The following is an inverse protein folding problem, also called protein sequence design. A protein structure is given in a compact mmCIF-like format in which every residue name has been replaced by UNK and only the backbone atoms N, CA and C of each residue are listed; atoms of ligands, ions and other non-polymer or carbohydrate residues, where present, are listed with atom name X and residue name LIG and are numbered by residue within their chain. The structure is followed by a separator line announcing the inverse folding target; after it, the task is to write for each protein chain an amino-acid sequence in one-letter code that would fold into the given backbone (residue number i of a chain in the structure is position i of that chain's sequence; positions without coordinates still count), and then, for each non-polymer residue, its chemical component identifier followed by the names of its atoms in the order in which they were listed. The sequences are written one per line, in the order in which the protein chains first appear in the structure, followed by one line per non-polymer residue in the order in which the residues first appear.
data_IF_239290274429
#
_entry.id   IF_239290274429
#
_cell.length_a   1.000
_cell.length_b   1.000
_cell.length_c   1.000
_cell.angle_alpha   90.00
_cell.angle_beta   90.00
_cell.angle_gamma   90.00
#
_symmetry.space_group_name_H-M   'P 1'
#
loop_
_entity.id
_entity.type
_entity.pdbx_description
1 polymer ?
#
# COMPACT_ATOMS: atom_id res chain seq x y z
N UNK A 1 -36.08 -11.32 53.98
CA UNK A 1 -34.67 -10.33 54.18
C UNK A 1 -33.67 -11.28 52.56
N UNK A 2 -33.74 -11.07 51.69
CA UNK A 2 -33.04 -11.84 50.53
C UNK A 2 -31.22 -11.28 51.05
N UNK A 3 -30.78 -12.60 51.42
CA UNK A 3 -29.54 -12.80 51.46
C UNK A 3 -28.47 -12.45 49.61
N UNK A 4 -28.24 -10.89 49.54
CA UNK A 4 -28.12 -11.03 48.21
C UNK A 4 -26.45 -11.59 48.23
N UNK A 5 -25.66 -12.62 47.84
CA UNK A 5 -24.28 -13.04 48.54
C UNK A 5 -23.74 -12.16 47.06
N UNK A 6 -22.77 -11.43 48.12
CA UNK A 6 -21.73 -10.49 47.42
C UNK A 6 -20.88 -10.98 46.61
N UNK A 7 -20.34 -12.17 46.85
CA UNK A 7 -19.98 -13.36 45.73
C UNK A 7 -20.64 -13.36 44.31
N UNK A 8 -21.80 -13.96 44.47
CA UNK A 8 -22.71 -14.37 43.37
C UNK A 8 -22.62 -12.63 42.33
N UNK A 9 -22.94 -11.27 42.93
CA UNK A 9 -22.52 -10.33 42.50
C UNK A 9 -21.23 -9.84 41.78
N UNK A 10 -20.31 -9.85 42.53
CA UNK A 10 -18.84 -10.07 41.96
C UNK A 10 -18.51 -10.94 40.82
N UNK A 11 -19.04 -12.12 40.91
CA UNK A 11 -18.90 -13.54 40.01
C UNK A 11 -19.97 -13.08 38.65
N UNK A 12 -21.03 -12.72 38.82
CA UNK A 12 -21.64 -12.40 37.35
C UNK A 12 -20.79 -10.94 36.69
N UNK A 13 -20.45 -10.00 37.70
CA UNK A 13 -20.00 -8.86 36.89
C UNK A 13 -18.67 -8.50 36.46
N UNK A 14 -17.68 -9.58 37.09
CA UNK A 14 -16.44 -9.64 36.50
C UNK A 14 -16.13 -10.89 36.10
N UNK A 15 -16.57 -11.98 36.39
CA UNK A 15 -16.55 -13.36 35.46
C UNK A 15 -17.28 -13.85 34.91
N UNK A 16 -18.34 -13.19 34.70
CA UNK A 16 -19.72 -13.99 33.43
C UNK A 16 -19.13 -12.76 32.12
N UNK A 17 -18.21 -13.18 31.54
CA UNK A 17 -18.64 -13.03 30.32
C UNK A 17 -19.49 -13.60 29.54
N UNK A 18 -20.75 -12.80 28.74
CA UNK A 18 -21.50 -13.68 27.95
C UNK A 18 -21.11 -13.21 26.65
N UNK A 19 -20.46 -14.42 25.76
CA UNK A 19 -19.69 -14.08 24.89
C UNK A 19 -21.20 -13.72 23.59
N UNK A 20 -20.82 -12.44 23.26
CA UNK A 20 -21.85 -11.88 22.15
C UNK A 20 -22.45 -13.43 21.56
N UNK A 21 -23.85 -13.53 21.42
CA UNK A 21 -24.04 -15.11 20.89
C UNK A 21 -23.64 -15.22 19.12
N UNK A 22 -22.68 -15.83 19.28
CA UNK A 22 -22.28 -16.68 18.18
C UNK A 22 -23.31 -17.32 17.35
N UNK A 23 -24.05 -17.00 16.60
CA UNK A 23 -24.57 -18.02 15.53
C UNK A 23 -23.29 -19.34 15.73
N UNK A 24 -23.83 -20.66 16.06
CA UNK A 24 -23.10 -21.51 16.30
C UNK A 24 -22.47 -21.47 14.86
N UNK A 25 -21.51 -21.63 14.84
CA UNK A 25 -20.43 -21.57 13.14
C UNK A 25 -20.18 -23.15 13.32
N UNK A 26 -20.77 -24.29 12.90
CA UNK A 26 -20.17 -25.72 12.69
C UNK A 26 -19.56 -25.71 11.35
N UNK A 27 -18.24 -25.23 11.02
CA UNK A 27 -17.76 -26.11 9.87
C UNK A 27 -18.17 -27.78 9.90
N UNK A 28 -19.69 -27.52 9.16
CA UNK A 28 -20.23 -28.84 8.85
C UNK A 28 -18.73 -29.65 7.52
N UNK A 29 -18.81 -30.62 7.93
CA UNK A 29 -17.32 -31.24 7.72
C UNK A 29 -18.89 -32.05 6.46
N UNK A 30 -18.18 -31.68 5.43
CA UNK A 30 -18.44 -32.91 4.22
C UNK A 30 -20.04 -33.51 4.44
N UNK A 31 -21.21 -32.73 3.94
CA UNK A 31 -21.94 -33.48 2.75
C UNK A 31 -21.95 -32.72 1.71
N UNK A 32 -21.47 -33.27 0.29
CA UNK A 32 -21.17 -33.60 -0.77
C UNK A 32 -22.63 -33.75 -1.18
N UNK A 33 -23.45 -32.92 -1.27
CA UNK A 33 -24.67 -33.02 -2.33
C UNK A 33 -25.22 -31.72 -2.26
N UNK A 34 -25.06 -31.27 -3.09
CA UNK A 34 -25.78 -30.10 -4.16
C UNK A 34 -25.23 -28.55 -3.46
N UNK A 35 -23.65 -28.30 -4.16
CA UNK A 35 -22.98 -27.16 -4.74
C UNK A 35 -23.85 -27.01 -5.95
N UNK A 36 -24.49 -26.83 -6.01
CA UNK A 36 -25.62 -26.21 -7.49
C UNK A 36 -23.81 -25.31 -8.28
N UNK A 37 -23.28 -26.10 -8.75
CA UNK A 37 -22.08 -25.29 -9.74
C UNK A 37 -22.59 -24.21 -9.94
N UNK A 38 -22.78 -23.07 -9.16
CA UNK A 38 -22.18 -21.36 -9.71
C UNK A 38 -21.91 -21.79 -10.93
N UNK A 39 -22.62 -21.77 -12.38
CA UNK A 39 -21.94 -21.45 -13.55
C UNK A 39 -20.25 -20.99 -13.25
N UNK A 40 -19.59 -21.44 -13.72
CA UNK A 40 -18.39 -21.17 -14.01
C UNK A 40 -17.67 -20.21 -15.10
N UNK A 41 -18.62 -20.17 -15.82
CA UNK A 41 -19.30 -19.77 -17.09
C UNK A 41 -19.53 -18.18 -16.66
N UNK A 42 -19.49 -17.64 -15.98
CA UNK A 42 -19.06 -16.33 -15.63
C UNK A 42 -17.68 -16.29 -16.76
N UNK A 43 -18.29 -15.53 -17.91
CA UNK A 43 -17.06 -15.08 -18.63
C UNK A 43 -15.88 -14.32 -17.87
N UNK A 44 -15.02 -15.19 -17.71
CA UNK A 44 -13.35 -14.27 -17.21
C UNK A 44 -13.41 -13.08 -18.12
N UNK A 45 -14.08 -11.87 -17.73
CA UNK A 45 -13.52 -10.92 -18.38
C UNK A 45 -11.91 -11.04 -18.50
N UNK A 46 -11.42 -10.73 -19.74
CA UNK A 46 -9.67 -11.11 -19.26
C UNK A 46 -9.24 -9.75 -18.75
N UNK A 47 -8.55 -10.19 -17.68
CA UNK A 47 -8.00 -8.73 -16.85
C UNK A 47 -7.29 -7.98 -18.05
N UNK A 48 -7.35 -6.82 -17.88
CA UNK A 48 -6.26 -5.57 -19.10
C UNK A 48 -5.11 -6.11 -18.81
N UNK A 49 -4.00 -6.79 -19.94
CA UNK A 49 -2.39 -6.67 -19.70
C UNK A 49 -1.79 -5.60 -19.24
N UNK A 50 -2.57 -5.00 -20.25
CA UNK A 50 -1.38 -3.53 -20.72
C UNK A 50 -1.95 -2.29 -19.91
N UNK A 51 -1.42 -1.55 -19.68
CA UNK A 51 -1.62 -0.01 -19.80
C UNK A 51 -1.92 0.16 -20.67
N UNK A 52 -3.55 1.03 -20.56
CA UNK A 52 -4.03 2.40 -21.15
C UNK A 52 -4.06 3.67 -21.49
N UNK A 53 -4.39 4.34 -22.64
CA UNK A 53 -4.29 5.91 -21.94
C UNK A 53 -5.52 5.86 -21.49
N UNK A 54 -6.45 5.58 -21.28
CA UNK A 54 -7.37 5.84 -20.27
C UNK A 54 -6.92 5.49 -18.64
N UNK A 55 -6.98 6.91 -18.37
CA UNK A 55 -6.55 6.88 -16.54
C UNK A 55 -7.29 6.66 -15.74
N UNK A 56 -8.66 6.82 -16.15
CA UNK A 56 -9.66 6.02 -15.27
C UNK A 56 -9.91 4.81 -14.72
N UNK A 57 -9.87 4.12 -16.23
CA UNK A 57 -10.01 2.65 -16.25
C UNK A 57 -8.80 1.68 -15.35
N UNK A 58 -7.34 2.47 -15.85
CA UNK A 58 -6.15 2.21 -15.34
C UNK A 58 -6.63 2.64 -13.74
N UNK A 59 -6.49 3.67 -13.09
CA UNK A 59 -7.35 3.55 -11.62
C UNK A 59 -8.06 2.32 -11.38
N UNK A 60 -8.72 2.39 -11.82
CA UNK A 60 -9.99 1.09 -11.24
C UNK A 60 -9.53 -0.09 -11.26
N UNK A 61 -9.01 -0.40 -12.25
CA UNK A 61 -7.62 -1.47 -11.97
C UNK A 61 -7.37 -2.17 -11.08
N UNK A 62 -6.18 -1.00 -10.91
CA UNK A 62 -5.55 -1.10 -9.28
C UNK A 62 -6.11 -0.70 -8.37
N UNK A 63 -7.68 -0.08 -8.02
CA UNK A 63 -8.35 -0.04 -6.96
C UNK A 63 -8.49 -1.28 -6.70
N UNK A 64 -9.78 -2.14 -7.69
CA UNK A 64 -10.37 -3.50 -7.45
C UNK A 64 -9.44 -4.35 -7.14
N UNK A 65 -7.55 -4.49 -7.93
CA UNK A 65 -6.89 -5.38 -7.95
C UNK A 65 -6.24 -5.49 -6.40
N UNK A 66 -6.00 -4.44 -5.54
CA UNK A 66 -5.87 -3.96 -4.43
C UNK A 66 -6.87 -3.91 -3.55
N UNK A 67 -8.41 -4.42 -4.08
CA UNK A 67 -9.56 -3.93 -2.30
C UNK A 67 -9.12 -2.94 -2.15
N UNK A 68 -8.78 -1.71 -2.38
CA UNK A 68 -8.33 -0.62 -2.04
C UNK A 68 -9.23 0.16 -1.17
N UNK A 69 -10.83 -0.13 -0.97
CA UNK A 69 -11.91 -0.03 -0.21
C UNK A 69 -11.27 -0.46 1.30
N UNK A 70 -10.82 -1.64 1.43
CA UNK A 70 -10.92 -2.56 2.41
C UNK A 70 -9.48 -2.83 2.93
N UNK A 71 -8.32 -2.68 2.12
CA UNK A 71 -6.99 -2.27 2.16
C UNK A 71 -6.11 -1.74 2.73
N UNK A 72 -6.28 -1.39 4.01
CA UNK A 72 -5.50 0.06 5.02
C UNK A 72 -4.22 0.34 4.67
N UNK A 73 -3.36 -0.66 4.15
CA UNK A 73 -1.41 -0.32 4.05
C UNK A 73 -1.33 0.22 2.38
N UNK A 74 -2.79 -0.20 1.05
CA UNK A 74 -2.94 0.15 0.08
C UNK A 74 -3.00 2.07 0.36
N UNK A 75 -1.87 2.52 -0.66
CA UNK A 75 -2.10 3.89 -0.53
C UNK A 75 -2.25 3.95 -2.07
N UNK A 76 -3.61 4.92 -2.33
CA UNK A 76 -3.55 5.12 -3.59
C UNK A 76 -3.64 6.86 -3.74
N UNK A 77 -2.67 7.56 -3.95
CA UNK A 77 -3.12 9.50 -4.15
C UNK A 77 -3.43 9.80 -5.38
N UNK A 78 -4.33 10.35 -5.93
CA UNK A 78 -4.97 11.22 -6.50
C UNK A 78 -4.09 12.63 -7.05
N UNK A 79 -3.98 13.11 -7.51
CA UNK A 79 -3.42 14.18 -7.77
C UNK A 79 -3.02 15.32 -9.02
N UNK A 80 -3.02 16.29 -9.25
CA UNK A 80 -2.84 16.99 -10.73
C UNK A 80 -1.45 17.48 -10.94
N UNK A 81 -0.71 17.09 -12.10
CA UNK A 81 0.47 17.35 -12.53
C UNK A 81 0.10 18.54 -13.75
N UNK A 82 1.01 19.77 -13.49
CA UNK A 82 0.52 21.12 -14.51
C UNK A 82 2.08 20.69 -15.61
N UNK A 83 2.08 20.11 -16.56
CA UNK A 83 3.27 20.46 -18.10
C UNK A 83 2.39 20.89 -19.31
N UNK A 84 3.60 22.03 -19.42
CA UNK A 84 3.22 22.61 -20.60
C UNK A 84 1.80 23.71 -20.50
N UNK A 85 1.62 24.44 -19.74
CA UNK A 85 0.22 24.49 -19.22
C UNK A 85 -0.81 23.87 -19.29
N UNK A 86 -0.73 22.36 -19.33
CA UNK A 86 -1.56 21.85 -19.59
C UNK A 86 -1.94 21.55 -18.12
N UNK A 87 -2.81 20.65 -17.67
CA UNK A 87 -3.25 19.86 -16.13
C UNK A 87 -3.55 18.44 -16.38
N UNK A 88 -2.61 17.80 -16.09
CA UNK A 88 -2.78 16.27 -16.27
C UNK A 88 -3.12 15.10 -14.62
N UNK A 89 -4.48 14.80 -15.24
CA UNK A 89 -4.49 14.02 -13.57
C UNK A 89 -3.52 12.79 -13.56
N UNK A 90 -2.85 12.49 -12.09
CA UNK A 90 -2.05 11.48 -11.83
C UNK A 90 -1.96 10.99 -10.45
N UNK A 91 -2.31 9.23 -10.49
CA UNK A 91 -2.14 8.54 -8.90
C UNK A 91 -1.12 8.13 -8.80
N UNK A 92 -0.71 8.29 -7.72
CA UNK A 92 0.66 7.19 -7.19
C UNK A 92 0.19 6.64 -6.02
N UNK A 93 0.55 5.30 -6.49
CA UNK A 93 0.38 4.17 -5.99
C UNK A 93 1.21 2.97 -5.24
N UNK A 94 1.11 2.81 -4.04
CA UNK A 94 2.72 2.24 -2.87
C UNK A 94 1.55 1.30 -1.84
N UNK A 95 2.28 0.75 -0.99
CA UNK A 95 2.18 -0.12 0.17
C UNK A 95 2.81 0.88 1.24
N UNK A 96 2.35 1.09 2.03
CA UNK A 96 2.61 2.12 3.22
C UNK A 96 3.40 0.94 3.61
N UNK A 97 4.60 1.37 4.31
CA UNK A 97 5.42 0.40 5.20
C UNK A 97 6.40 -0.24 4.61
N UNK A 98 6.05 -0.70 3.31
CA UNK A 98 7.28 -0.90 2.52
C UNK A 98 7.76 0.25 1.56
N UNK A 99 7.89 1.56 1.91
CA UNK A 99 7.79 2.75 1.13
C UNK A 99 8.72 3.58 2.13
N UNK A 100 9.83 4.44 1.31
CA UNK A 100 10.28 5.31 2.37
C UNK A 100 9.39 6.54 2.19
N UNK A 101 8.85 7.18 2.98
CA UNK A 101 7.69 8.30 3.06
C UNK A 101 9.17 9.70 2.69
N UNK A 102 9.77 9.95 3.52
CA UNK A 102 10.51 10.74 3.24
C UNK A 102 10.53 10.65 1.37
N UNK A 103 11.05 9.63 0.89
CA UNK A 103 11.88 9.51 -0.63
C UNK A 103 10.40 9.87 -1.38
N UNK A 104 9.56 9.59 -0.85
CA UNK A 104 8.12 9.66 -1.57
C UNK A 104 7.82 11.21 -2.26
N UNK A 105 7.68 11.75 -0.22
CA UNK A 105 7.26 13.36 -0.14
C UNK A 105 8.15 14.09 -0.87
N UNK A 106 9.69 13.91 -0.64
CA UNK A 106 10.49 14.92 -1.30
C UNK A 106 11.08 14.56 -2.65
N UNK A 107 11.03 13.33 -3.09
CA UNK A 107 11.35 13.06 -4.51
C UNK A 107 10.88 12.86 -5.06
N UNK A 108 9.48 12.62 -4.91
CA UNK A 108 8.52 12.27 -5.62
C UNK A 108 7.03 13.22 -5.84
N UNK A 109 6.79 13.56 -4.26
CA UNK A 109 5.59 14.51 -5.05
C UNK A 109 5.72 15.62 -4.83
N UNK A 110 6.67 16.35 -4.36
CA UNK A 110 7.35 17.69 -4.22
C UNK A 110 7.84 17.94 -5.69
N UNK A 111 8.59 17.35 -6.04
CA UNK A 111 8.48 17.71 -7.57
C UNK A 111 7.74 18.04 -8.85
N UNK A 112 6.83 17.01 -8.75
CA UNK A 112 5.37 16.66 -9.67
C UNK A 112 4.24 17.96 -9.52
N UNK A 113 4.24 18.17 -8.07
CA UNK A 113 3.12 19.06 -7.46
C UNK A 113 3.48 20.77 -6.95
N UNK A 114 5.11 20.88 -6.64
CA UNK A 114 5.21 22.48 -6.96
C UNK A 114 6.31 22.70 -8.16
N UNK A 115 6.46 22.09 -8.76
CA UNK A 115 7.36 22.73 -9.66
C UNK A 115 6.63 23.16 -10.89
N UNK A 116 5.54 22.38 -10.64
CA UNK A 116 4.89 23.37 -12.14
C UNK A 116 3.39 24.57 -11.85
N UNK A 117 4.13 25.07 -10.66
CA UNK A 117 2.93 26.15 -10.54
C UNK A 117 2.85 26.86 -11.80
N UNK A 118 1.95 27.67 -12.28
CA UNK A 118 1.97 28.18 -13.75
C UNK A 118 2.78 29.42 -13.23
N UNK A 119 3.99 29.73 -14.00
CA UNK A 119 4.58 31.21 -13.65
C UNK A 119 3.62 32.59 -13.89
N UNK A 120 2.78 33.15 -12.93
CA UNK A 120 1.91 34.14 -12.93
C UNK A 120 3.12 35.35 -14.16
N UNK A 121 2.68 35.73 -14.95
CA UNK A 121 3.57 37.09 -15.63
C UNK A 121 3.94 37.69 -14.95
N UNK A 122 4.41 38.44 -14.28
CA UNK A 122 4.83 39.46 -13.63
C UNK A 122 4.95 40.38 -14.29
N UNK A 123 3.73 41.03 -14.69
CA UNK A 123 3.59 42.63 -15.20
C UNK A 123 3.07 43.24 -13.91
N UNK A 124 4.02 43.49 -12.58
CA UNK A 124 4.25 44.18 -11.70
C UNK A 124 5.09 45.13 -11.73
N UNK A 125 5.22 46.50 -12.47
CA UNK A 125 5.80 47.50 -12.07
C UNK A 125 6.30 47.48 -10.97
N UNK A 126 8.14 48.00 -11.26
CA UNK A 126 8.80 48.08 -10.42
C UNK A 126 9.11 49.34 -10.14
N UNK A 127 8.86 49.79 -8.99
CA UNK A 127 9.30 51.08 -8.32
C UNK A 127 9.95 50.74 -7.26
N UNK A 128 11.04 51.07 -7.46
CA UNK A 128 11.92 51.97 -6.55
C UNK A 128 12.60 51.04 -5.21
N UNK A 129 13.87 50.61 -4.79
CA UNK A 129 14.70 51.01 -4.40
C UNK A 129 16.49 50.90 -4.56
N UNK A 130 16.94 51.68 -5.43
CA UNK A 130 18.58 51.03 -5.41
C UNK A 130 19.12 51.35 -4.20
N UNK A 131 20.08 50.23 -3.83
CA UNK A 131 21.36 50.68 -3.46
C UNK A 131 23.21 49.73 -4.32
N UNK A 132 23.53 50.56 -4.19
CA UNK A 132 24.77 50.26 -4.93
C UNK A 132 26.00 49.11 -4.15
N UNK A 133 26.53 48.13 -4.36
CA UNK A 133 27.56 48.57 -4.86
C UNK A 133 28.43 47.78 -5.73
N UNK A 134 29.31 47.68 -6.47
CA UNK A 134 30.20 47.59 -7.47
C UNK A 134 31.22 46.20 -6.85
N UNK A 135 31.50 45.40 -7.94
CA UNK A 135 33.20 45.23 -8.05
C UNK A 135 32.94 43.91 -9.27
N UNK A 136 33.30 44.72 -10.24
CA UNK A 136 34.42 44.02 -11.49
C UNK A 136 35.26 42.63 -11.23
N UNK A 137 35.71 41.88 -11.46
CA UNK A 137 36.45 41.71 -12.55
C UNK A 137 36.33 40.41 -13.62
N UNK A 138 36.31 40.75 -15.21
CA UNK A 138 37.90 40.20 -16.32
C UNK A 138 37.10 38.52 -16.51
N UNK A 139 37.04 38.14 -17.51
CA UNK A 139 37.46 37.30 -18.72
C UNK A 139 38.56 36.32 -18.41
N UNK A 140 38.29 35.02 -18.78
CA UNK A 140 38.89 34.23 -19.29
C UNK A 140 38.37 33.24 -20.52
N UNK A 141 38.25 33.24 -21.58
CA UNK A 141 38.13 32.76 -22.83
C UNK A 141 39.44 30.61 -22.92
N UNK A 142 38.24 29.62 -22.82
CA UNK A 142 38.85 28.81 -23.21
C UNK A 142 37.78 27.75 -23.52
N UNK A 143 38.22 27.89 -24.90
CA UNK A 143 37.34 26.75 -26.74
C UNK A 143 37.22 25.74 -25.87
N UNK A 144 36.05 24.74 -25.59
CA UNK A 144 37.03 23.46 -25.59
C UNK A 144 35.42 22.46 -26.67
N UNK A 145 35.76 22.12 -27.95
CA UNK A 145 35.16 21.94 -28.80
C UNK A 145 34.05 20.61 -27.99
N UNK A 146 33.05 20.10 -28.39
CA UNK A 146 32.57 18.95 -28.35
C UNK A 146 32.17 17.92 -29.44
N UNK A 147 32.72 16.99 -28.97
CA UNK A 147 32.97 15.99 -30.00
C UNK A 147 30.93 14.77 -29.96
N UNK A 148 30.54 14.88 -31.34
CA UNK A 148 28.92 14.30 -31.13
C UNK A 148 29.29 12.80 -31.17
N UNK A 149 28.38 12.60 -30.15
CA UNK A 149 27.90 11.04 -29.82
C UNK A 149 26.47 11.28 -30.85
N UNK A 150 26.58 10.86 -31.80
CA UNK A 150 25.05 9.87 -32.42
C UNK A 150 24.38 9.18 -31.53
N UNK A 151 23.27 9.44 -31.13
CA UNK A 151 21.96 8.35 -30.82
C UNK A 151 20.82 8.64 -31.42
N UNK A 152 20.64 7.69 -32.52
CA UNK A 152 19.69 7.41 -33.68
C UNK A 152 18.58 7.15 -32.55
N UNK A 153 17.51 8.26 -32.55
CA UNK A 153 16.16 8.06 -32.29
C UNK A 153 15.37 9.31 -32.76
N UNK A 154 14.27 8.28 -33.79
CA UNK A 154 13.23 8.87 -34.95
C UNK A 154 12.13 9.68 -34.15
N UNK A 155 12.49 10.76 -33.82
CA UNK A 155 11.82 12.01 -33.27
C UNK A 155 11.02 12.70 -34.53
N UNK A 156 9.54 12.37 -34.26
CA UNK A 156 8.56 13.16 -34.92
C UNK A 156 8.62 14.44 -34.76
N UNK A 157 8.95 15.34 -36.00
CA UNK A 157 9.48 16.56 -36.12
C UNK A 157 7.99 17.09 -36.44
N UNK A 158 7.13 17.93 -36.14
CA UNK A 158 6.23 19.11 -36.45
C UNK A 158 6.71 20.07 -37.55
N UNK A 159 6.41 20.55 -38.47
CA UNK A 159 7.05 21.44 -38.87
C UNK A 159 5.44 22.65 -39.21
N UNK A 160 6.13 23.40 -38.14
CA UNK A 160 5.36 24.79 -38.71
C UNK A 160 5.55 25.95 -39.18
N UNK A 161 4.92 26.43 -40.34
CA UNK A 161 5.53 27.51 -40.52
C UNK A 161 5.09 28.35 -40.74
N UNK A 162 5.73 29.60 -39.73
CA UNK A 162 5.55 30.98 -39.79
C UNK A 162 5.53 32.03 -40.66
N UNK A 163 4.66 32.61 -41.66
CA UNK A 163 5.04 33.56 -42.50
C UNK A 163 5.22 35.14 -41.88
N UNK A 164 6.50 35.72 -41.85
CA UNK A 164 6.95 36.84 -41.47
C UNK A 164 7.29 37.66 -42.80
N UNK A 165 6.82 38.71 -43.31
CA UNK A 165 7.09 39.37 -44.46
C UNK A 165 8.09 39.41 -45.18
N UNK A 166 7.50 38.25 -46.45
CA UNK A 166 8.71 37.54 -47.22
C UNK A 166 9.77 37.17 -46.89
N UNK A 167 10.05 36.01 -46.05
CA UNK A 167 10.67 35.02 -45.53
C UNK A 167 10.15 33.65 -45.06
N UNK A 168 9.49 32.63 -45.60
CA UNK A 168 9.56 31.15 -44.58
C UNK A 168 10.33 30.72 -43.87
N UNK A 169 10.56 31.53 -42.81
CA UNK A 169 11.02 30.68 -41.85
C UNK A 169 10.53 29.57 -40.68
N UNK A 170 11.21 28.00 -41.21
CA UNK A 170 10.26 26.82 -41.11
C UNK A 170 11.28 26.65 -39.95
N UNK A 171 10.75 26.52 -38.63
CA UNK A 171 11.38 26.43 -37.08
C UNK A 171 10.59 25.07 -37.22
N UNK A 172 11.63 23.74 -37.10
CA UNK A 172 11.30 22.34 -36.60
C UNK A 172 10.90 22.62 -35.14
N UNK A 173 9.84 22.83 -34.61
CA UNK A 173 9.64 22.50 -33.16
C UNK A 173 8.81 20.86 -32.78
N UNK A 174 10.02 21.02 -31.76
CA UNK A 174 9.92 19.65 -31.02
C UNK A 174 8.70 19.46 -30.28
N UNK A 175 7.80 18.58 -30.85
CA UNK A 175 6.72 18.42 -30.37
C UNK A 175 6.79 18.07 -28.84
N UNK A 176 6.08 18.18 -27.87
CA UNK A 176 6.07 18.29 -26.31
C UNK A 176 5.64 16.85 -25.91
N UNK A 177 6.63 16.32 -25.36
CA UNK A 177 6.65 14.56 -25.03
C UNK A 177 6.40 14.82 -23.56
N UNK A 178 5.35 14.70 -23.09
CA UNK A 178 5.07 14.09 -21.72
C UNK A 178 5.38 13.36 -20.94
N UNK A 179 5.47 11.79 -21.29
CA UNK A 179 6.59 10.80 -21.23
C UNK A 179 8.13 10.98 -20.88
N UNK A 180 8.67 11.61 -22.02
CA UNK A 180 10.00 11.91 -21.64
C UNK A 180 10.03 13.44 -20.36
N UNK A 181 9.43 14.18 -20.77
CA UNK A 181 9.51 15.73 -19.50
C UNK A 181 8.96 14.82 -18.38
N UNK A 182 7.99 14.17 -18.01
CA UNK A 182 7.64 13.53 -16.37
C UNK A 182 9.61 12.60 -16.21
N UNK A 183 9.98 11.70 -17.19
CA UNK A 183 10.80 11.17 -16.80
C UNK A 183 12.28 11.71 -16.89
N UNK A 184 12.23 12.68 -17.58
CA UNK A 184 13.76 13.65 -16.85
C UNK A 184 13.71 14.63 -16.76
N UNK A 185 12.96 14.87 -16.24
CA UNK A 185 12.41 16.38 -15.61
C UNK A 185 12.11 16.84 -14.36
N UNK A 186 10.94 15.83 -13.44
CA UNK A 186 9.74 15.20 -12.77
C UNK A 186 10.41 14.78 -11.56
N UNK A 187 11.17 13.92 -12.28
CA UNK A 187 11.54 12.85 -10.84
C UNK A 187 12.50 12.39 -10.72
N UNK A 188 13.50 13.33 -9.72
CA UNK A 188 15.06 13.28 -9.37
C UNK A 188 15.17 11.96 -8.73
N UNK A 189 15.04 11.02 -9.01
CA UNK A 189 15.55 9.51 -8.31
C UNK A 189 16.30 8.66 -9.70
N UNK A 190 17.23 8.52 -8.62
CA UNK A 190 18.07 7.00 -9.84
C UNK A 190 17.30 6.04 -10.40
N UNK A 191 16.75 5.65 -10.02
CA UNK A 191 16.36 4.25 -10.41
C UNK A 191 15.02 4.43 -10.51
N UNK A 192 14.21 4.64 -12.36
CA UNK A 192 13.07 5.18 -12.65
C UNK A 192 13.13 4.57 -13.94
N UNK A 193 12.41 3.71 -14.09
CA UNK A 193 11.45 2.70 -15.08
C UNK A 193 10.12 2.47 -15.66
N UNK A 194 10.07 2.73 -17.06
CA UNK A 194 8.68 2.75 -17.81
C UNK A 194 8.14 1.40 -17.62
N UNK A 195 7.09 1.11 -17.49
CA UNK A 195 6.62 0.05 -17.43
C UNK A 195 4.94 -0.09 -18.56
N UNK A 196 4.76 -0.70 -18.96
CA UNK A 196 3.59 -1.23 -20.16
C UNK A 196 2.38 -2.04 -19.72
N UNK A 197 2.70 -2.83 -18.86
CA UNK A 197 1.74 -4.14 -18.14
C UNK A 197 1.91 -4.23 -17.21
N UNK A 198 0.67 -4.26 -16.53
CA UNK A 198 0.18 -4.27 -15.39
C UNK A 198 0.50 -5.01 -14.47
N UNK A 199 1.24 -6.54 -14.56
CA UNK A 199 1.57 -7.43 -14.18
C UNK A 199 3.34 -6.67 -13.21
N UNK A 200 3.60 -6.35 -14.01
CA UNK A 200 4.96 -5.46 -13.77
C UNK A 200 4.64 -4.76 -12.75
N UNK A 201 3.62 -3.94 -12.75
CA UNK A 201 3.16 -3.01 -11.75
C UNK A 201 3.19 -3.38 -10.71
N UNK A 202 2.52 -4.74 -10.53
CA UNK A 202 1.83 -5.03 -9.21
C UNK A 202 3.22 -5.77 -8.62
N UNK A 203 3.94 -6.24 -9.68
CA UNK A 203 5.13 -6.74 -8.91
C UNK A 203 6.16 -5.96 -8.45
N UNK A 204 5.99 -4.66 -9.05
CA UNK A 204 6.86 -3.61 -8.91
C UNK A 204 6.05 -3.16 -7.27
N UNK A 205 5.04 -2.62 -7.09
CA UNK A 205 4.32 -2.35 -6.12
C UNK A 205 4.51 -3.47 -4.51
N UNK A 206 4.35 -4.43 -5.10
CA UNK A 206 4.70 -5.65 -4.32
C UNK A 206 5.97 -5.31 -3.40
N UNK A 207 7.18 -5.24 -4.18
CA UNK A 207 8.31 -5.34 -3.91
C UNK A 207 8.66 -4.01 -2.98
N UNK A 208 7.82 -3.38 -2.83
CA UNK A 208 8.01 -1.87 -2.43
C UNK A 208 8.38 -0.64 -3.49
N UNK A 209 7.97 -0.84 -3.96
CA UNK A 209 8.49 0.35 -5.45
C UNK A 209 6.80 1.32 -5.45
N UNK A 210 7.13 2.15 -6.15
CA UNK A 210 5.96 2.90 -5.98
C UNK A 210 5.91 3.44 -7.53
N UNK A 211 4.12 3.11 -7.76
CA UNK A 211 4.21 3.12 -9.47
C UNK A 211 3.03 4.66 -9.73
N UNK A 212 3.94 5.36 -10.79
CA UNK A 212 2.91 6.99 -10.80
C UNK A 212 2.04 6.50 -12.16
N UNK A 213 1.13 6.61 -12.39
CA UNK A 213 0.28 6.62 -13.70
C UNK A 213 -0.32 8.32 -13.87
N UNK A 214 -0.19 8.86 -14.94
CA UNK A 214 -0.64 9.53 -15.43
C UNK A 214 -1.44 9.84 -17.31
N UNK A 215 -2.55 10.60 -16.78
CA UNK A 215 -3.32 10.91 -17.93
C UNK A 215 -3.11 10.50 -19.38
N UNK A 216 -3.58 10.52 -20.37
CA UNK A 216 -2.90 10.26 -21.90
C UNK A 216 -1.98 9.54 -22.07
N UNK A 217 -0.81 8.69 -21.34
CA UNK A 217 0.08 8.16 -21.35
C UNK A 217 -0.41 6.26 -20.86
N UNK A 218 0.11 5.76 -21.88
CA UNK A 218 0.23 4.19 -21.95
C UNK A 218 1.26 3.26 -21.12
N UNK A 219 1.68 4.34 -20.48
CA UNK A 219 2.77 3.36 -19.84
C UNK A 219 2.69 4.01 -18.08
N UNK A 220 3.31 3.40 -16.96
CA UNK A 220 3.12 3.68 -15.43
C UNK A 220 4.64 4.02 -15.29
N UNK A 221 5.08 4.76 -14.78
CA UNK A 221 6.66 4.92 -13.97
C UNK A 221 6.64 4.34 -12.60
N UNK A 222 7.69 3.28 -12.56
CA UNK A 222 8.37 2.89 -11.55
C UNK A 222 9.59 3.05 -10.86
N UNK A 223 8.94 4.03 -9.73
CA UNK A 223 10.02 4.50 -8.67
C UNK A 223 10.58 3.89 -7.81
N UNK A 224 11.51 3.64 -7.81
CA UNK A 224 12.41 2.83 -6.58
C UNK A 224 12.47 3.93 -5.12
N UNK A 225 11.19 3.64 -4.42
CA UNK A 225 10.84 4.17 -3.47
C UNK A 225 11.17 2.71 -1.96
N UNK A 226 11.37 2.08 -1.96
CA UNK A 226 11.69 1.30 -1.08
C UNK A 226 12.47 1.36 0.51
N UNK A 227 11.87 1.31 1.62
CA UNK A 227 12.08 1.91 2.37
C UNK A 227 11.42 1.48 4.12
N UNK A 228 11.36 0.22 3.82
CA UNK A 228 10.96 -1.29 5.34
C UNK A 228 12.39 -0.69 6.23
N UNK A 229 11.62 -0.43 7.50
CA UNK A 229 12.31 -0.77 8.54
C UNK A 229 12.98 -1.74 8.95
N UNK A 230 14.38 -1.87 8.75
CA UNK A 230 15.29 -3.65 8.81
C UNK A 230 15.86 -3.61 10.50
N UNK A 231 15.82 -1.98 11.00
CA UNK A 231 16.30 -2.23 12.08
C UNK A 231 15.22 -2.38 13.39
N UNK A 232 15.75 -3.18 14.19
CA UNK A 232 15.22 -4.08 15.62
C UNK A 232 14.51 -5.10 15.00
N UNK A 233 14.61 -5.73 14.01
CA UNK A 233 13.67 -7.07 13.68
C UNK A 233 14.60 -8.37 14.73
N UNK A 234 14.00 -8.80 16.09
CA UNK A 234 14.92 -9.59 16.95
C UNK A 234 14.39 -10.83 16.16
N UNK A 235 15.11 -11.41 16.81
CA UNK A 235 15.30 -13.38 16.63
C UNK A 235 13.87 -13.09 17.34
N UNK A 236 13.20 -15.06 17.01
CA UNK A 236 12.66 -15.08 18.04
C UNK A 236 13.20 -15.55 19.19
N UNK A 237 12.02 -15.55 20.47
CA UNK A 237 12.62 -15.68 21.84
C UNK A 237 12.23 -17.18 22.15
N UNK A 238 10.99 -17.21 21.91
CA UNK A 238 10.31 -18.34 22.56
C UNK A 238 10.15 -19.53 21.70
N UNK A 239 10.37 -19.47 19.99
CA UNK A 239 10.26 -20.02 18.93
C UNK A 239 11.55 -20.52 17.97
N UNK A 240 12.33 -20.66 19.23
CA UNK A 240 14.09 -20.74 18.29
C UNK A 240 14.15 -21.67 17.09
N UNK A 241 14.20 -21.30 15.99
CA UNK A 241 14.60 -22.05 14.90
C UNK A 241 16.52 -22.36 14.65
N UNK A 242 16.80 -23.28 14.48
CA UNK A 242 17.73 -24.03 13.90
C UNK A 242 18.32 -23.57 12.51
N UNK A 243 17.23 -23.79 11.86
CA UNK A 243 17.62 -23.65 10.22
C UNK A 243 15.91 -23.08 9.68
N UNK A 244 16.35 -21.76 9.05
CA UNK A 244 15.36 -20.98 8.67
C UNK A 244 15.15 -19.53 9.14
N UNK A 245 14.27 -19.09 8.65
CA UNK A 245 14.00 -17.33 8.86
C UNK A 245 14.22 -17.66 10.76
N UNK A 246 14.86 -16.34 11.03
CA UNK A 246 15.85 -15.87 12.25
C UNK A 246 14.51 -14.38 12.32
N UNK A 247 13.98 -13.83 11.87
CA UNK A 247 12.58 -12.72 12.04
C UNK A 247 11.75 -13.48 12.80
N UNK A 248 11.52 -12.30 13.74
CA UNK A 248 10.60 -11.97 14.30
C UNK A 248 9.39 -10.72 14.85
N UNK A 249 8.28 -11.24 15.27
CA UNK A 249 7.60 -10.15 14.98
C UNK A 249 7.68 -8.96 16.23
N UNK A 250 7.51 -7.78 15.91
CA UNK A 250 7.65 -6.93 17.07
C UNK A 250 6.38 -5.90 17.45
N UNK A 251 6.49 -5.11 18.42
CA UNK A 251 5.50 -4.40 19.39
C UNK A 251 4.65 -3.44 18.07
N UNK A 252 5.23 -2.48 17.13
CA UNK A 252 4.83 -1.83 16.12
C UNK A 252 3.95 -2.83 14.81
N UNK A 253 2.86 -2.56 14.90
CA UNK A 253 1.87 -2.84 13.82
C UNK A 253 2.11 -2.69 12.64
N UNK A 254 2.82 -1.65 12.51
CA UNK A 254 3.16 -1.26 10.52
C UNK A 254 4.76 -2.30 10.37
N UNK A 255 5.57 -2.55 11.16
CA UNK A 255 6.45 -3.37 10.90
C UNK A 255 6.02 -4.37 11.04
N UNK A 256 5.30 -5.54 11.55
CA UNK A 256 4.56 -6.67 11.74
C UNK A 256 3.69 -6.65 10.13
N UNK A 257 2.87 -5.63 9.74
CA UNK A 257 2.77 -5.84 8.22
C UNK A 257 3.17 -5.80 6.90
N UNK A 258 4.33 -5.22 7.40
CA UNK A 258 5.52 -5.02 5.92
C UNK A 258 6.01 -6.14 6.54
N UNK A 259 6.49 -6.81 7.34
CA UNK A 259 7.33 -8.23 7.04
C UNK A 259 6.09 -9.44 6.36
N UNK A 260 5.22 -9.56 6.44
CA UNK A 260 4.21 -10.29 5.71
C UNK A 260 4.23 -9.99 4.32
N UNK A 261 4.25 -8.62 4.28
CA UNK A 261 3.94 -8.01 2.63
C UNK A 261 4.92 -8.66 2.01
N UNK A 262 6.55 -8.63 2.70
CA UNK A 262 7.77 -8.87 2.01
C UNK A 262 7.75 -10.27 1.74
N UNK A 263 6.94 -11.26 2.58
CA UNK A 263 7.19 -13.09 2.76
C UNK A 263 6.04 -12.98 1.57
N UNK A 264 4.91 -12.80 1.67
CA UNK A 264 3.96 -12.93 0.50
C UNK A 264 3.78 -11.50 -0.15
N UNK A 265 4.43 -11.54 -1.38
CA UNK A 265 4.92 -10.57 -2.17
C UNK A 265 3.61 -11.08 -3.49
N UNK A 266 2.29 -10.73 -2.91
CA UNK A 266 0.94 -10.63 -3.58
C UNK A 266 -0.34 -9.73 -3.62
N UNK A 267 -0.52 -9.18 -4.34
CA UNK A 267 -2.03 -8.18 -4.33
C UNK A 267 -2.77 -8.29 -3.65
N UNK A 268 -3.29 -10.21 -3.39
CA UNK A 268 -4.77 -10.33 -2.88
C UNK A 268 -4.59 -10.33 -1.50
N UNK A 269 -3.59 -10.09 -0.86
CA UNK A 269 -2.92 -10.03 0.63
C UNK A 269 -3.61 -8.95 1.08
N UNK A 270 -4.90 -9.13 1.90
CA UNK A 270 -5.52 -7.75 2.48
C UNK A 270 -4.91 -7.88 3.51
N UNK A 271 -5.04 -6.91 4.56
CA UNK A 271 -4.83 -6.15 5.37
C UNK A 271 -5.71 -5.17 6.12
N UNK A 272 -6.98 -5.53 6.99
CA UNK A 272 -7.63 -4.59 7.03
C UNK A 272 -7.39 -4.07 8.72
N UNK A 273 -7.36 -3.16 8.89
CA UNK A 273 -6.94 -2.33 10.03
C UNK A 273 -8.37 -1.93 10.53
N UNK A 274 -8.84 -2.43 12.47
CA UNK A 274 -9.79 -2.17 13.12
C UNK A 274 -9.38 -1.53 14.63
N UNK A 275 -10.05 -1.23 15.45
CA UNK A 275 -9.85 -0.88 16.71
C UNK A 275 -10.61 -1.02 17.71
N UNK A 276 -10.23 -1.91 18.96
CA UNK A 276 -11.18 -2.45 19.97
C UNK A 276 -10.25 -1.41 21.28
N UNK A 277 -11.54 -2.12 21.82
CA UNK A 277 -11.42 -0.86 23.71
C UNK A 277 -11.91 0.63 23.45
N UNK A 278 -13.14 0.93 23.88
CA UNK A 278 -13.90 2.55 24.11
C UNK A 278 -12.45 3.34 24.56
N UNK A 279 -12.25 3.06 25.51
CA UNK A 279 -10.77 4.13 25.82
C UNK A 279 -9.55 3.55 25.37
N UNK A 280 -9.05 2.70 25.32
CA UNK A 280 -7.50 2.43 24.47
C UNK A 280 -7.17 2.67 23.09
N UNK A 281 -8.38 2.19 22.01
CA UNK A 281 -8.89 2.31 21.08
C UNK A 281 -7.82 1.32 20.45
N UNK A 282 -6.76 0.02 20.98
CA UNK A 282 -6.01 -0.37 20.39
C UNK A 282 -6.01 -0.62 19.00
N UNK A 283 -4.86 -0.64 18.40
CA UNK A 283 -5.02 -1.00 16.65
C UNK A 283 -4.88 -2.64 16.49
N UNK A 284 -5.52 -2.96 15.32
CA UNK A 284 -5.59 -4.57 15.01
C UNK A 284 -5.61 -4.26 13.57
N UNK A 285 -5.13 -5.00 12.92
CA UNK A 285 -4.70 -6.23 11.74
C UNK A 285 -5.23 -6.94 11.75
N UNK A 286 -6.39 -7.48 10.91
CA UNK A 286 -6.79 -8.64 10.48
C UNK A 286 -6.17 -9.30 9.07
N UNK A 287 -5.39 -10.11 8.77
CA UNK A 287 -4.42 -10.25 7.45
C UNK A 287 -5.40 -11.76 6.91
N UNK A 288 -5.42 -11.84 5.86
CA UNK A 288 -6.31 -12.83 4.88
C UNK A 288 -5.83 -12.84 3.15
N UNK A 289 -5.87 -13.97 2.68
CA UNK A 289 -5.63 -13.31 1.52
C UNK A 289 -7.06 -14.08 0.82
N UNK A 290 -7.34 -12.90 -0.30
CA UNK A 290 -8.78 -12.67 -0.61
C UNK A 290 -9.29 -13.89 -1.87
N UNK A 291 -8.43 -14.62 -2.26
CA UNK A 291 -8.38 -15.55 -3.13
C UNK A 291 -8.54 -16.63 -2.85
N UNK A 292 -8.19 -16.85 -1.38
CA UNK A 292 -7.95 -18.41 -0.72
C UNK A 292 -8.68 -18.47 0.72
N UNK A 293 -8.70 -17.30 1.17
CA UNK A 293 -9.56 -17.47 2.66
C UNK A 293 -10.78 -17.55 2.45
N UNK A 294 -11.64 -18.66 3.34
CA UNK A 294 -12.51 -18.27 3.22
C UNK A 294 -13.66 -17.13 4.05
N UNK A 295 -14.60 -16.33 2.80
CA UNK A 295 -15.57 -15.67 3.51
C UNK A 295 -15.90 -15.33 4.77
N UNK A 296 -16.64 -16.33 4.85
CA UNK A 296 -17.21 -16.79 6.08
C UNK A 296 -16.37 -16.23 7.48
N UNK A 297 -15.15 -17.57 6.99
CA UNK A 297 -14.03 -17.48 8.68
C UNK A 297 -13.70 -16.04 8.52
N UNK A 298 -13.67 -14.86 7.52
CA UNK A 298 -12.83 -13.65 7.93
C UNK A 298 -14.59 -12.90 8.31
N UNK A 299 -15.50 -13.04 7.96
CA UNK A 299 -16.83 -12.02 8.13
C UNK A 299 -16.75 -12.59 9.65
N UNK A 300 -16.56 -13.87 10.00
CA UNK A 300 -16.38 -14.28 11.94
C UNK A 300 -15.23 -13.94 12.67
N UNK A 301 -14.48 -13.66 12.33
CA UNK A 301 -13.14 -12.92 13.06
C UNK A 301 -13.40 -11.74 13.25
N UNK A 302 -13.79 -10.92 12.20
CA UNK A 302 -14.26 -9.41 12.04
C UNK A 302 -15.25 -9.43 12.93
N UNK A 303 -16.35 -9.81 12.96
CA UNK A 303 -17.45 -10.11 13.71
C UNK A 303 -17.18 -10.29 15.70
N UNK A 304 -16.47 -11.01 15.48
CA UNK A 304 -15.71 -10.75 17.06
C UNK A 304 -14.99 -10.11 17.51
N UNK A 305 -14.36 -9.51 16.57
CA UNK A 305 -13.19 -8.42 16.88
C UNK A 305 -13.88 -7.37 17.15
N UNK A 306 -14.54 -7.37 16.03
CA UNK A 306 -15.54 -5.37 16.09
C UNK A 306 -16.42 -5.69 17.05
N UNK A 307 -17.19 -6.69 18.23
CA UNK A 307 -18.04 -6.67 19.04
C UNK A 307 -17.58 -6.91 20.16
N UNK A 308 -16.39 -6.60 20.17
CA UNK A 308 -15.66 -6.90 21.63
C UNK A 308 -16.27 -5.59 22.64
N UNK A 309 -17.34 -5.37 23.73
CA UNK A 309 -17.32 -4.37 24.48
C UNK A 309 -16.46 -4.53 25.66
N UNK A 310 -15.03 -4.00 25.50
CA UNK A 310 -14.36 -3.75 26.53
C UNK A 310 -13.64 -2.40 26.33
N UNK A 311 -13.11 -1.62 27.40
CA UNK A 311 -12.47 -0.42 27.80
C UNK A 311 -11.01 -0.63 27.06
N UNK A 312 -10.35 -1.19 27.59
CA UNK A 312 -8.95 -1.65 27.34
C UNK A 312 -8.53 -3.43 26.99
N UNK A 313 -7.75 -3.16 25.67
CA UNK A 313 -7.13 -4.19 25.01
C UNK A 313 -5.52 -3.64 25.32
N UNK A 314 -5.40 -5.19 26.10
CA UNK A 314 -3.93 -5.14 26.58
C UNK A 314 -2.65 -5.90 25.64
N UNK A 315 -3.02 -6.81 25.34
CA UNK A 315 -2.21 -7.44 24.52
C UNK A 315 -3.20 -8.52 24.00
N UNK A 316 -1.98 -9.36 22.55
CA UNK A 316 -2.76 -10.54 22.55
C UNK A 316 -3.54 -11.74 22.50
N UNK A 317 -3.03 -12.07 24.18
CA UNK A 317 -3.74 -12.94 24.68
C UNK A 317 -4.58 -12.62 25.38
N UNK A 318 -4.91 -11.19 25.78
CA UNK A 318 -6.06 -10.93 25.74
C UNK A 318 -7.18 -11.18 25.02
N UNK A 319 -7.13 -10.79 23.72
CA UNK A 319 -7.62 -11.16 22.48
C UNK A 319 -8.60 -12.17 22.27
N UNK A 320 -7.19 -13.53 22.08
CA UNK A 320 -7.25 -14.84 22.39
C UNK A 320 -8.57 -15.00 23.15
N UNK A 321 -8.32 -15.18 24.64
CA UNK A 321 -9.07 -14.82 25.77
C UNK A 321 -10.72 -14.70 25.05
N UNK A 322 -11.18 -13.77 24.77
CA UNK A 322 -12.04 -12.85 24.75
C UNK A 322 -12.71 -13.37 23.03
N UNK A 323 -12.03 -13.75 22.37
CA UNK A 323 -12.61 -14.09 20.97
C UNK A 323 -12.68 -15.53 20.68
N UNK A 324 -12.31 -16.58 21.66
CA UNK A 324 -12.37 -17.85 22.35
C UNK A 324 -14.01 -18.40 22.24
N UNK A 325 -14.63 -19.53 21.68
CA UNK A 325 -16.37 -19.87 22.27
C UNK A 325 -16.63 -19.78 23.20
N UNK A 326 -14.96 -20.78 24.04
CA UNK A 326 -15.05 -21.38 25.28
C UNK A 326 -13.78 -21.39 26.09
N UNK A 327 -13.72 -20.04 26.55
CA UNK A 327 -12.67 -19.91 27.21
C UNK A 327 -12.12 -20.57 28.79
N UNK A 328 -13.11 -22.01 28.78
CA UNK A 328 -13.03 -23.46 29.60
C UNK A 328 -12.16 -24.30 28.86
N UNK A 329 -12.00 -24.16 27.55
CA UNK A 329 -11.83 -25.59 26.32
C UNK A 329 -10.22 -25.61 26.65
N UNK A 330 -9.77 -27.16 27.09
CA UNK A 330 -8.76 -27.46 26.59
C UNK A 330 -7.82 -27.67 25.41
N UNK A 331 -8.70 -27.32 24.65
CA UNK A 331 -7.88 -27.38 23.33
C UNK A 331 -7.76 -25.59 22.75
N UNK A 332 -7.16 -24.89 22.42
CA UNK A 332 -6.42 -23.99 21.97
C UNK A 332 -7.23 -23.32 20.56
N UNK A 333 -8.04 -22.89 20.62
CA UNK A 333 -8.95 -22.54 18.62
C UNK A 333 -8.12 -21.92 17.86
N UNK A 334 -7.14 -20.71 18.92
CA UNK A 334 -6.27 -20.18 18.08
C UNK A 334 -4.76 -20.85 17.94
N UNK A 335 -3.88 -19.94 17.25
CA UNK A 335 -2.53 -20.23 16.94
C UNK A 335 -1.71 -19.04 17.17
N UNK A 336 -1.03 -18.74 18.60
CA UNK A 336 -0.22 -17.45 18.68
C UNK A 336 1.29 -18.09 18.44
N UNK A 337 1.97 -17.21 17.29
CA UNK A 337 2.90 -17.24 17.02
C UNK A 337 3.92 -15.80 17.22
N UNK A 338 5.20 -15.76 16.62
CA UNK A 338 6.15 -14.46 16.80
C UNK A 338 6.95 -15.03 15.47
N UNK A 339 6.24 -15.74 14.82
CA UNK A 339 7.46 -15.90 13.65
C UNK A 339 6.49 -15.75 12.26
N UNK A 340 7.27 -14.77 11.10
CA UNK A 340 6.20 -13.99 10.08
C UNK A 340 6.38 -14.77 9.23
N UNK A 341 7.21 -15.97 8.92
CA UNK A 341 7.29 -17.19 8.08
C UNK A 341 5.97 -18.06 8.79
N UNK A 342 6.13 -18.37 9.60
CA UNK A 342 4.71 -19.55 10.29
C UNK A 342 3.69 -18.36 9.81
N UNK A 343 3.20 -17.65 10.29
CA UNK A 343 1.56 -16.63 9.60
C UNK A 343 1.65 -16.81 8.37
N UNK A 344 2.46 -16.65 7.36
CA UNK A 344 2.62 -16.72 5.79
C UNK A 344 2.10 -17.68 5.39
N UNK A 345 2.67 -19.17 6.13
CA UNK A 345 2.39 -20.61 5.88
C UNK A 345 0.45 -20.25 5.76
N UNK A 346 0.43 -20.27 6.79
CA UNK A 346 -1.40 -20.19 7.32
C UNK A 346 -2.18 -19.32 6.29
N UNK A 347 -2.04 -18.21 5.99
CA UNK A 347 -2.01 -17.61 5.07
C UNK A 347 -2.57 -17.93 4.11
N UNK A 348 -1.39 -18.77 3.55
CA UNK A 348 -1.41 -19.47 1.96
C UNK A 348 -2.67 -20.75 2.16
N UNK A 349 -2.33 -21.48 3.48
CA UNK A 349 -3.61 -22.00 3.43
C UNK A 349 -4.64 -21.50 3.80
N UNK A 350 -5.40 -20.82 3.39
CA UNK A 350 -7.03 -19.42 3.97
C UNK A 350 -6.98 -19.27 5.24
N UNK A 351 -6.28 -19.21 6.01
CA UNK A 351 -6.57 -18.55 7.81
C UNK A 351 -6.37 -17.70 7.48
N UNK A 352 -6.84 -16.90 8.72
CA UNK A 352 -6.49 -15.34 8.88
C UNK A 352 -5.63 -15.62 10.62
N UNK A 353 -5.02 -14.23 9.93
CA UNK A 353 -4.13 -13.80 10.92
C UNK A 353 -4.65 -12.38 11.68
N UNK A 354 -4.14 -12.17 12.88
CA UNK A 354 -5.00 -11.09 14.04
C UNK A 354 -3.58 -10.55 14.40
N UNK A 355 -3.21 -9.24 14.15
CA UNK A 355 -1.70 -8.73 14.89
C UNK A 355 -2.65 -7.90 15.69
N UNK A 356 -2.32 -7.57 16.84
CA UNK A 356 -2.61 -6.64 18.01
C UNK A 356 -1.42 -5.62 17.87
N UNK A 357 -1.26 -4.46 18.18
CA UNK A 357 -0.42 -3.55 18.37
C UNK A 357 -0.14 -3.49 19.87
N UNK A 358 1.88 -3.11 19.72
CA UNK A 358 2.07 -3.40 21.41
C UNK A 358 2.49 -4.81 21.64
N UNK A 359 2.14 -5.93 20.63
CA UNK A 359 2.93 -7.38 21.33
C UNK A 359 3.07 -7.50 20.11
N UNK A 360 4.31 -8.71 20.13
CA UNK A 360 5.21 -9.20 19.11
C UNK A 360 4.41 -10.48 18.63
N UNK A 361 3.47 -10.89 19.16
CA UNK A 361 2.15 -12.25 19.12
C UNK A 361 1.27 -12.19 18.12
N UNK A 362 1.49 -12.56 17.48
CA UNK A 362 0.31 -13.20 16.14
C UNK A 362 -0.85 -14.27 16.48
N UNK A 363 -1.91 -13.46 16.07
CA UNK A 363 -3.19 -14.91 16.41
C UNK A 363 -3.04 -15.22 15.32
N UNK A 364 -3.52 -16.85 14.96
CA UNK A 364 -4.00 -17.02 13.83
C UNK A 364 -4.98 -18.25 13.90
N UNK A 365 -6.38 -17.83 13.33
CA UNK A 365 -7.37 -18.56 13.26
C UNK A 365 -8.27 -18.99 12.00
N UNK A 366 -8.27 -20.43 12.02
CA UNK A 366 -8.74 -21.23 13.14
C UNK A 366 -7.42 -22.17 13.59
N UNK A 367 -7.09 -22.92 14.75
CA UNK A 367 -6.37 -24.10 14.90
C UNK A 367 -6.90 -25.37 14.16
N UNK A 368 -6.41 -25.73 13.14
CA UNK A 368 -6.85 -27.32 12.82
C UNK A 368 -6.27 -28.02 14.20
N UNK A 369 -7.34 -28.45 14.48
CA UNK A 369 -7.41 -30.06 15.16
C UNK A 369 -7.10 -30.86 14.19
N UNK A 370 -6.10 -31.37 14.51
CA UNK A 370 -5.14 -32.86 14.14
C UNK A 370 -6.25 -33.86 14.29
#
# INVERSE_FOLDING_TARGET
MKNYNIFTHFYNKFIKYTPAQSNNFFLTSETNKDIEKLPINAAKEQEPKDISNNYSDNLNFFKSKYNSLINSDVVIREFSIIANNTEFNAALIFIDGMVDTQVINSSVLKPLMLHNLPRTSKNETSAGLATANDAQLNDTQSKATPKKQQSTTSEQKEIIAEYNNNDVIIRKVKKFNLKNYIYSHLIPQNSVTMLTKFEDAFSSINMGNSILIVETLDVAFDIDAKGFKQRSISSPQNEIVVRGSQEAFVENIRTNTSMLRRIINNEDLVIENCAVGKISKTKIAVCYLSNIANNDLVAEVKFRVNNLDIDYLTSSGQLEQLIQDDGASLYPQLIATERPDKVAVHLLEGRVAIIVNDTPYVLVAPRRTI
#
